data_IF_110345626393
#
_entry.id   IF_110345626393
#
_cell.length_a   1.000
_cell.length_b   1.000
_cell.length_c   1.000
_cell.angle_alpha   90.00
_cell.angle_beta   90.00
_cell.angle_gamma   90.00
#
_symmetry.space_group_name_H-M   'P 1'
#
loop_
_entity.id
_entity.type
_entity.pdbx_description
1 polymer ?
#
# COMPACT_ATOMS: atom_id res chain seq x y z
N UNK A 1 -11.55 3.70 1.93
CA UNK A 1 -12.55 2.57 2.75
C UNK A 1 -12.55 2.93 4.17
N UNK A 2 -14.47 3.26 4.98
CA UNK A 2 -13.98 3.06 6.33
C UNK A 2 -13.44 1.33 7.13
N UNK A 3 -12.96 0.11 6.57
CA UNK A 3 -12.39 -0.72 7.19
C UNK A 3 -10.34 -0.43 7.42
N UNK A 4 -10.15 0.68 6.59
CA UNK A 4 -8.98 1.18 6.28
C UNK A 4 -8.34 2.03 7.73
N UNK A 5 -9.13 2.99 7.66
CA UNK A 5 -9.04 3.76 9.04
C UNK A 5 -9.23 3.10 10.48
N UNK A 6 -9.95 2.50 10.20
CA UNK A 6 -10.06 1.93 11.23
C UNK A 6 -9.04 0.63 12.30
N UNK A 7 -8.29 -0.12 11.00
CA UNK A 7 -7.12 -0.39 11.30
C UNK A 7 -5.63 0.15 11.35
N UNK A 8 -6.01 1.48 10.57
CA UNK A 8 -4.90 2.81 10.89
C UNK A 8 -5.06 2.89 12.51
N UNK A 9 -6.15 3.26 13.04
CA UNK A 9 -6.48 3.64 14.28
C UNK A 9 -5.91 3.19 15.44
N UNK A 10 -5.95 1.72 14.91
CA UNK A 10 -5.79 0.42 15.98
C UNK A 10 -3.99 0.07 16.12
N UNK A 11 -3.56 0.69 15.17
CA UNK A 11 -1.97 0.80 15.06
C UNK A 11 -1.52 1.62 16.22
N UNK A 12 -2.48 2.72 16.45
CA UNK A 12 -2.08 4.22 17.15
C UNK A 12 -0.81 4.79 16.63
N UNK A 13 0.39 4.78 17.41
CA UNK A 13 1.73 5.22 16.93
C UNK A 13 2.97 3.87 16.34
N UNK A 14 2.05 3.29 16.36
CA UNK A 14 2.94 2.47 15.34
C UNK A 14 3.50 2.48 13.91
N UNK A 15 4.36 3.25 13.62
CA UNK A 15 4.44 3.61 12.44
C UNK A 15 4.95 2.62 11.72
N UNK A 16 5.50 1.46 11.93
CA UNK A 16 5.62 0.21 11.41
C UNK A 16 5.38 -0.61 10.96
N UNK A 17 4.07 -0.60 11.53
CA UNK A 17 3.22 -1.32 11.60
C UNK A 17 2.35 -0.94 10.55
N UNK A 18 1.99 0.71 11.03
CA UNK A 18 1.03 1.30 9.51
C UNK A 18 1.39 1.34 8.34
N UNK A 19 3.38 1.63 8.37
CA UNK A 19 3.79 1.40 6.61
C UNK A 19 3.75 -0.28 6.34
N UNK A 20 3.92 -1.11 7.33
CA UNK A 20 3.75 -2.24 6.88
C UNK A 20 2.43 -3.08 5.82
N UNK A 21 1.34 -2.40 6.93
CA UNK A 21 -0.01 -2.60 6.59
C UNK A 21 -0.11 -2.05 5.08
N UNK A 22 -0.10 -0.39 5.27
CA UNK A 22 -0.24 0.19 3.86
C UNK A 22 0.30 -0.37 2.99
N UNK A 23 1.48 -0.53 3.09
CA UNK A 23 2.44 -1.80 1.46
C UNK A 23 1.38 -2.93 1.30
N UNK A 24 1.18 -3.74 2.10
CA UNK A 24 0.57 -5.24 1.75
C UNK A 24 -0.77 -4.38 1.32
N UNK A 25 -2.05 -3.99 1.55
CA UNK A 25 -3.18 -2.98 1.53
C UNK A 25 -2.59 -2.48 -0.43
N UNK A 26 -1.86 -1.81 -0.58
CA UNK A 26 -1.85 -1.37 -1.90
C UNK A 26 -1.02 -2.16 -2.86
N UNK A 27 -0.17 -3.36 -2.22
CA UNK A 27 0.19 -4.47 -3.37
C UNK A 27 -0.72 -5.27 -3.91
N UNK A 28 -1.97 -5.43 -2.99
CA UNK A 28 -3.31 -6.40 -3.39
C UNK A 28 -4.40 -5.81 -4.05
N UNK A 29 -3.97 -3.94 -4.10
CA UNK A 29 -4.89 -3.39 -4.88
C UNK A 29 -4.23 -3.65 -6.44
N UNK A 30 -3.15 -3.38 -6.37
CA UNK A 30 -1.90 -3.70 -7.71
C UNK A 30 -2.20 -4.84 -8.42
N UNK A 31 -2.07 -6.03 -7.35
CA UNK A 31 -2.42 -7.02 -8.28
C UNK A 31 -3.75 -7.27 -8.72
N UNK A 32 -4.70 -6.89 -7.91
CA UNK A 32 -6.09 -6.96 -8.62
C UNK A 32 -5.83 -6.16 -9.58
N UNK A 33 -5.89 -4.89 -9.96
CA UNK A 33 -6.04 -3.97 -10.97
C UNK A 33 -5.07 -4.58 -12.59
N UNK A 34 -3.65 -5.49 -11.78
CA UNK A 34 -2.99 -6.48 -13.05
C UNK A 34 -4.27 -7.34 -13.49
N UNK A 35 -4.93 -8.68 -12.65
CA UNK A 35 -5.48 -9.32 -12.60
C UNK A 35 -6.91 -8.67 -13.86
N UNK A 36 -7.31 -7.80 -13.34
CA UNK A 36 -8.16 -6.56 -14.28
C UNK A 36 -7.38 -6.30 -15.65
N UNK A 37 -6.46 -6.40 -15.89
CA UNK A 37 -5.74 -6.32 -17.43
C UNK A 37 -5.36 -5.14 -17.46
N UNK A 38 -5.14 -4.10 -16.28
CA UNK A 38 -4.22 -2.92 -16.43
C UNK A 38 -3.01 -3.45 -16.81
N UNK A 39 -2.33 -2.55 -17.86
CA UNK A 39 -1.53 -2.57 -18.65
C UNK A 39 0.35 -2.12 -18.04
N UNK A 40 0.30 -1.46 -16.58
CA UNK A 40 1.10 -1.40 -15.88
C UNK A 40 0.53 -0.13 -14.62
N UNK A 41 1.61 0.17 -13.72
CA UNK A 41 0.87 0.93 -12.32
C UNK A 41 1.83 1.92 -12.52
N UNK A 42 1.18 3.45 -11.96
CA UNK A 42 1.62 4.49 -11.92
C UNK A 42 1.83 5.11 -10.25
N UNK A 43 3.15 5.33 -10.07
CA UNK A 43 2.71 5.70 -8.40
C UNK A 43 3.11 7.09 -8.05
N UNK A 44 2.24 7.80 -7.46
CA UNK A 44 2.59 8.83 -6.93
C UNK A 44 3.43 8.83 -5.50
N UNK A 45 4.49 9.28 -5.71
CA UNK A 45 5.85 8.91 -4.52
C UNK A 45 5.60 10.27 -3.51
N UNK A 46 5.10 11.09 -3.60
CA UNK A 46 5.43 12.34 -2.77
C UNK A 46 6.70 12.77 -2.61
N UNK A 47 7.36 12.44 -3.38
CA UNK A 47 9.05 12.69 -3.38
C UNK A 47 9.41 11.42 -2.33
N UNK A 48 9.04 10.37 -2.07
CA UNK A 48 9.56 9.28 -1.20
C UNK A 48 9.66 8.14 -1.96
N UNK A 49 10.42 7.66 -1.88
CA UNK A 49 10.86 6.12 -2.76
C UNK A 49 10.84 5.21 -1.51
N UNK A 50 10.90 5.26 -0.43
CA UNK A 50 10.73 3.78 0.56
C UNK A 50 9.47 3.20 0.47
N UNK A 51 8.39 3.78 0.59
CA UNK A 51 7.02 3.63 0.59
C UNK A 51 6.93 2.39 -0.64
N UNK A 52 7.06 3.41 -1.67
CA UNK A 52 6.96 2.87 -3.05
C UNK A 52 7.57 1.68 -3.51
N UNK A 53 9.12 1.37 -2.98
CA UNK A 53 9.83 0.58 -2.81
C UNK A 53 9.29 -0.77 -2.46
N UNK A 54 8.47 -0.96 -1.21
CA UNK A 54 8.11 -1.51 0.36
C UNK A 54 6.58 -2.28 -0.94
N UNK A 55 5.98 -1.61 -1.28
CA UNK A 55 5.08 -2.18 -2.15
C UNK A 55 5.71 -2.83 -3.15
N UNK A 56 6.59 -2.49 -3.97
CA UNK A 56 7.37 -3.28 -5.35
C UNK A 56 7.83 -4.84 -4.96
N UNK A 57 8.04 -4.67 -3.65
CA UNK A 57 8.63 -5.78 -2.94
C UNK A 57 8.19 -7.53 -2.54
N UNK A 58 6.65 -6.47 -3.19
CA UNK A 58 5.49 -7.36 -2.26
C UNK A 58 4.79 -8.06 -3.52
N UNK A 59 4.75 -7.44 -4.79
CA UNK A 59 4.20 -7.23 -6.03
C UNK A 59 5.27 -8.71 -6.55
#
# INVERSE_FOLDING_TARGET
PRWIGKRLEAFRDDVESIRAFGADVVADLCRKLSAGGAPGIHFYTLNRARATLAVCERL
#
